data_IF_741285414993
#
_entry.id   IF_741285414993
#
_cell.length_a   1.000
_cell.length_b   1.000
_cell.length_c   1.000
_cell.angle_alpha   90.00
_cell.angle_beta   90.00
_cell.angle_gamma   90.00
#
_symmetry.space_group_name_H-M   'P 1'
#
loop_
_entity.id
_entity.type
_entity.pdbx_description
1 polymer ?
#
# COMPACT_ATOMS: atom_id res chain seq x y z
N UNK A 1 -14.31 -39.11 18.92
CA UNK A 1 -14.70 -37.97 19.19
C UNK A 1 -14.42 -36.71 18.53
N UNK A 2 -12.90 -36.23 18.62
CA UNK A 2 -12.47 -35.23 17.87
C UNK A 2 -12.88 -34.89 16.83
N UNK A 3 -13.11 -36.04 15.79
CA UNK A 3 -13.64 -35.10 13.82
C UNK A 3 -15.18 -34.64 14.17
N UNK A 4 -15.64 -35.26 15.05
CA UNK A 4 -16.71 -34.88 15.14
C UNK A 4 -17.57 -33.43 15.81
N UNK A 5 -16.53 -33.10 16.58
CA UNK A 5 -16.41 -32.11 17.77
C UNK A 5 -16.04 -31.19 16.84
N UNK A 6 -14.86 -31.27 15.90
CA UNK A 6 -14.06 -30.07 15.04
C UNK A 6 -15.16 -29.79 13.95
N UNK A 7 -16.53 -30.45 13.67
CA UNK A 7 -17.27 -30.59 12.71
C UNK A 7 -18.16 -29.81 12.94
N UNK A 8 -18.92 -29.91 14.51
CA UNK A 8 -19.89 -28.96 15.03
C UNK A 8 -19.49 -27.61 15.44
N UNK A 9 -17.94 -26.93 15.68
CA UNK A 9 -17.49 -26.15 15.82
C UNK A 9 -17.18 -25.65 14.07
N UNK A 10 -17.02 -25.99 13.24
CA UNK A 10 -16.59 -25.73 11.75
C UNK A 10 -18.01 -24.97 11.47
N UNK A 11 -18.88 -25.90 11.61
CA UNK A 11 -20.72 -25.45 10.90
C UNK A 11 -21.10 -24.09 12.14
N UNK A 12 -20.27 -24.07 13.15
CA UNK A 12 -20.72 -23.30 14.03
C UNK A 12 -20.33 -21.73 13.67
N UNK A 13 -18.89 -21.95 13.06
CA UNK A 13 -18.07 -20.54 12.97
C UNK A 13 -18.43 -20.23 11.93
N UNK A 14 -18.65 -21.21 10.52
CA UNK A 14 -19.56 -21.03 9.56
C UNK A 14 -20.85 -20.24 9.40
N UNK A 15 -21.52 -20.50 10.14
CA UNK A 15 -22.97 -19.77 10.49
C UNK A 15 -22.59 -18.28 11.10
N UNK A 16 -21.59 -18.28 11.83
CA UNK A 16 -21.49 -16.85 12.46
C UNK A 16 -21.12 -15.98 11.63
N UNK A 17 -20.11 -16.19 10.83
CA UNK A 17 -19.24 -15.92 9.95
C UNK A 17 -19.74 -15.19 8.58
N UNK A 18 -21.45 -16.10 8.77
CA UNK A 18 -22.01 -15.65 7.06
C UNK A 18 -21.65 -16.48 6.18
N UNK A 19 -20.73 -17.71 6.07
CA UNK A 19 -20.25 -18.31 5.06
C UNK A 19 -19.34 -17.48 4.22
N UNK A 20 -18.69 -16.50 4.92
CA UNK A 20 -17.35 -15.88 4.84
C UNK A 20 -15.86 -16.39 4.77
N UNK A 21 -15.06 -16.47 4.50
CA UNK A 21 -14.04 -16.40 5.14
C UNK A 21 -13.11 -15.36 6.36
N UNK A 22 -12.63 -15.78 6.81
CA UNK A 22 -12.44 -14.46 7.89
C UNK A 22 -10.82 -13.40 7.60
N UNK A 23 -10.20 -14.04 6.69
CA UNK A 23 -9.07 -13.39 6.33
C UNK A 23 -9.67 -12.63 5.12
N UNK A 24 -9.85 -13.51 3.73
CA UNK A 24 -10.09 -12.64 2.58
C UNK A 24 -11.14 -12.40 2.39
N UNK A 25 -12.75 -12.38 3.20
CA UNK A 25 -13.90 -12.11 3.11
C UNK A 25 -14.71 -12.59 1.99
N UNK A 26 -14.30 -13.52 0.90
CA UNK A 26 -14.74 -14.06 0.45
C UNK A 26 -15.52 -15.04 0.19
N UNK A 27 -16.75 -15.67 -0.23
CA UNK A 27 -17.46 -16.79 0.25
C UNK A 27 -16.47 -18.07 0.38
N UNK A 28 -17.43 -19.02 1.37
CA UNK A 28 -16.91 -20.37 1.65
C UNK A 28 -17.87 -21.08 1.27
N UNK A 29 -17.71 -22.26 0.42
CA UNK A 29 -18.71 -23.43 0.31
C UNK A 29 -17.88 -24.04 0.78
N UNK A 30 -18.42 -24.99 1.61
CA UNK A 30 -18.13 -26.36 1.93
C UNK A 30 -18.17 -27.70 1.28
N UNK A 31 -18.59 -27.23 0.25
CA UNK A 31 -19.34 -28.22 -0.68
C UNK A 31 -17.96 -28.57 -1.52
N UNK A 32 -17.17 -27.26 -1.78
CA UNK A 32 -16.04 -26.85 -3.04
C UNK A 32 -14.91 -26.76 -2.39
N UNK A 33 -15.01 -25.73 -1.36
CA UNK A 33 -13.89 -25.55 -0.88
C UNK A 33 -13.13 -26.29 0.25
N UNK A 34 -11.67 -26.10 0.85
CA UNK A 34 -10.76 -26.64 1.69
C UNK A 34 -10.85 -25.90 2.75
N UNK A 35 -11.75 -25.93 3.88
CA UNK A 35 -11.64 -24.72 4.79
C UNK A 35 -11.32 -25.43 5.88
N UNK A 36 -10.58 -24.20 6.68
CA UNK A 36 -9.59 -24.84 8.34
C UNK A 36 -10.15 -23.96 8.93
N UNK A 37 -10.25 -24.85 10.40
CA UNK A 37 -10.61 -23.58 11.39
C UNK A 37 -9.05 -23.31 11.46
N UNK A 38 -8.68 -21.96 11.91
CA UNK A 38 -7.75 -21.07 11.96
C UNK A 38 -7.45 -20.59 13.62
N UNK A 39 -6.28 -20.37 13.89
CA UNK A 39 -6.76 -19.61 15.13
C UNK A 39 -6.28 -17.86 14.83
N UNK A 40 -6.84 -17.42 15.28
CA UNK A 40 -6.87 -15.46 14.80
C UNK A 40 -5.49 -15.36 15.66
N UNK A 41 -5.36 -15.61 16.48
CA UNK A 41 -3.79 -15.04 17.28
C UNK A 41 -3.12 -16.71 16.98
N UNK A 42 -2.17 -16.29 16.23
CA UNK A 42 -1.70 -17.44 16.22
C UNK A 42 -0.89 -18.27 17.21
N UNK A 43 -0.93 -19.55 17.90
CA UNK A 43 -0.05 -20.14 18.75
C UNK A 43 1.21 -19.82 19.55
N UNK A 44 2.06 -19.70 18.22
CA UNK A 44 3.24 -19.30 18.28
C UNK A 44 3.60 -17.63 19.15
N UNK A 45 1.93 -16.87 19.19
CA UNK A 45 2.27 -15.51 19.63
C UNK A 45 1.31 -16.06 21.03
N UNK A 46 0.81 -16.85 21.31
CA UNK A 46 0.24 -16.63 22.68
C UNK A 46 -1.14 -17.09 22.44
N UNK A 47 -1.88 -17.29 21.28
CA UNK A 47 -3.16 -17.59 21.27
C UNK A 47 -3.25 -18.85 21.88
N UNK A 48 -4.54 -19.05 22.42
CA UNK A 48 -5.31 -19.88 23.11
C UNK A 48 -5.90 -21.28 21.85
N UNK A 49 -5.94 -21.95 22.34
CA UNK A 49 -7.21 -23.35 22.23
C UNK A 49 -8.51 -22.69 22.90
N UNK A 50 -9.35 -21.67 21.97
CA UNK A 50 -10.72 -21.48 22.38
C UNK A 50 -11.59 -20.92 21.23
N UNK A 51 -12.60 -21.29 21.66
CA UNK A 51 -13.49 -21.19 20.49
C UNK A 51 -13.96 -19.29 20.02
N UNK A 52 -13.42 -18.60 21.17
CA UNK A 52 -13.31 -16.68 20.14
C UNK A 52 -11.80 -16.66 19.45
N UNK A 53 -11.00 -17.70 19.73
CA UNK A 53 -9.40 -17.42 19.24
C UNK A 53 -10.10 -18.44 18.07
N UNK A 54 -10.99 -19.22 17.37
CA UNK A 54 -10.62 -19.68 16.53
C UNK A 54 -11.94 -18.95 15.12
N UNK A 55 -11.57 -19.11 14.08
CA UNK A 55 -12.51 -18.71 12.71
C UNK A 55 -11.97 -19.63 11.70
N UNK A 56 -13.69 -20.10 10.70
CA UNK A 56 -13.51 -20.13 9.13
C UNK A 56 -12.40 -19.91 8.52
N UNK A 57 -11.46 -19.86 7.91
CA UNK A 57 -10.81 -19.46 6.38
C UNK A 57 -10.95 -20.60 5.57
N UNK A 58 -10.44 -19.95 4.28
CA UNK A 58 -9.78 -21.11 3.62
C UNK A 58 -8.11 -21.27 3.74
N UNK A 59 -8.12 -23.22 3.54
CA UNK A 59 -7.09 -23.28 3.34
C UNK A 59 -6.17 -22.89 2.93
N UNK A 60 -6.15 -21.70 2.10
CA UNK A 60 -5.04 -21.12 1.18
C UNK A 60 -4.49 -20.15 1.85
N UNK A 61 -5.85 -19.12 2.55
CA UNK A 61 -5.68 -18.05 3.65
C UNK A 61 -5.29 -18.01 4.84
N UNK A 62 -5.21 -19.51 5.13
CA UNK A 62 -4.70 -20.08 6.73
C UNK A 62 -3.29 -20.25 6.16
N UNK A 63 -2.43 -20.98 5.61
CA UNK A 63 -1.17 -21.45 4.94
C UNK A 63 -0.52 -19.85 4.72
N UNK A 64 -1.11 -18.90 3.86
CA UNK A 64 -0.81 -17.49 3.51
C UNK A 64 -0.37 -16.90 4.80
N UNK A 65 -1.45 -16.69 5.92
CA UNK A 65 -1.49 -16.22 6.87
C UNK A 65 -0.48 -16.66 8.26
N UNK A 66 -0.35 -18.44 8.06
CA UNK A 66 0.91 -18.69 9.15
C UNK A 66 1.01 -18.10 10.28
N UNK A 67 2.09 -17.61 10.70
CA UNK A 67 1.94 -17.16 12.62
C UNK A 67 1.89 -15.49 11.84
N UNK A 68 1.74 -15.28 10.82
CA UNK A 68 1.09 -13.30 11.15
C UNK A 68 0.05 -12.97 11.75
N UNK A 69 0.45 -11.73 12.01
CA UNK A 69 -0.82 -10.74 12.33
C UNK A 69 -2.09 -10.90 11.46
N UNK A 70 -3.09 -10.94 11.79
CA UNK A 70 -4.11 -10.89 10.93
C UNK A 70 -4.53 -9.95 10.56
N UNK A 71 -4.08 -8.60 9.63
CA UNK A 71 -4.13 -7.40 10.18
C UNK A 71 -3.62 -7.61 8.34
N UNK A 72 -2.35 -8.37 8.57
CA UNK A 72 -0.77 -8.33 7.66
C UNK A 72 -1.67 -9.21 6.84
N UNK A 73 -2.85 -10.39 7.42
CA UNK A 73 -2.58 -11.56 6.29
C UNK A 73 -3.80 -11.13 5.57
N UNK A 74 -5.05 -10.22 6.18
CA UNK A 74 -6.33 -9.34 5.24
C UNK A 74 -5.45 -8.49 4.16
N UNK A 75 -4.53 -7.80 4.96
CA UNK A 75 -3.66 -6.79 3.76
C UNK A 75 -3.14 -7.37 2.83
N UNK A 76 -2.73 -9.00 2.99
CA UNK A 76 -2.21 -9.73 1.63
C UNK A 76 -3.48 -10.10 0.97
N UNK A 77 -4.43 -10.40 1.39
CA UNK A 77 -5.51 -10.77 0.85
C UNK A 77 -5.81 -9.15 -0.05
N UNK A 78 -6.57 -8.60 -0.07
CA UNK A 78 -6.75 -7.18 -0.43
C UNK A 78 -5.39 -6.92 -1.54
N UNK A 79 -4.45 -7.43 -1.30
CA UNK A 79 -3.26 -7.54 -2.45
C UNK A 79 -3.22 -8.36 -3.49
N UNK A 80 -3.95 -9.55 -3.25
CA UNK A 80 -4.18 -10.75 -4.24
C UNK A 80 -5.39 -10.54 -4.87
N UNK A 81 -5.94 -9.84 -4.31
CA UNK A 81 -7.65 -9.36 -5.16
C UNK A 81 -6.93 -8.40 -5.97
N UNK A 82 -5.90 -7.12 -6.16
CA UNK A 82 -5.67 -6.54 -7.14
C UNK A 82 -4.95 -7.45 -7.84
N UNK A 83 -4.13 -8.16 -7.65
CA UNK A 83 -3.39 -8.81 -8.56
C UNK A 83 -4.07 -10.12 -9.45
N UNK A 84 -5.48 -10.46 -8.58
CA UNK A 84 -6.19 -11.17 -9.93
C UNK A 84 -6.95 -10.51 -10.56
N UNK A 85 -7.01 -9.01 -10.24
CA UNK A 85 -8.03 -8.31 -11.29
C UNK A 85 -7.09 -7.56 -12.34
N UNK A 86 -5.78 -7.50 -12.88
CA UNK A 86 -4.99 -6.79 -13.25
C UNK A 86 -4.69 -8.15 -14.39
N UNK A 87 -5.36 -9.23 -14.12
CA UNK A 87 -5.24 -10.37 -15.25
C UNK A 87 -3.92 -10.76 -15.32
N UNK A 88 -3.93 -11.99 -16.57
CA UNK A 88 -2.68 -12.25 -16.72
C UNK A 88 -1.73 -12.15 -18.09
N UNK A 89 -1.97 -10.69 -17.93
CA UNK A 89 -1.33 -9.95 -19.13
C UNK A 89 -0.08 -10.42 -18.19
N UNK A 90 1.24 -10.39 -19.14
CA UNK A 90 2.49 -10.63 -18.60
C UNK A 90 3.32 -8.74 -18.42
N UNK A 91 4.24 -8.62 -17.65
CA UNK A 91 4.01 -8.89 -16.02
C UNK A 91 3.08 -8.80 -15.26
N UNK A 92 1.98 -9.90 -14.53
CA UNK A 92 1.07 -9.91 -14.40
C UNK A 92 1.56 -9.49 -12.57
N UNK A 93 1.53 -7.97 -12.61
CA UNK A 93 2.17 -7.39 -11.52
C UNK A 93 1.50 -6.26 -10.91
N UNK A 94 0.35 -5.95 -10.26
CA UNK A 94 -0.13 -4.54 -9.68
C UNK A 94 0.74 -3.52 -9.49
N UNK A 95 0.66 -2.22 -10.05
CA UNK A 95 1.44 -0.92 -9.94
C UNK A 95 0.28 -0.32 -8.75
N UNK A 96 1.04 0.66 -8.45
CA UNK A 96 0.47 1.80 -7.86
C UNK A 96 -0.83 2.39 -8.06
N UNK A 97 -0.94 2.44 -9.29
CA UNK A 97 -2.24 3.34 -10.10
C UNK A 97 -3.59 2.02 -9.45
N UNK A 98 -2.94 0.47 -10.19
CA UNK A 98 -4.21 -0.45 -9.48
C UNK A 98 -4.88 -0.55 -8.18
N UNK A 99 -3.75 -0.41 -6.80
CA UNK A 99 -3.90 0.38 -5.56
C UNK A 99 -4.86 1.33 -5.44
N UNK A 100 -4.60 2.16 -5.88
CA UNK A 100 -5.23 3.73 -5.85
C UNK A 100 -6.62 3.89 -6.73
N UNK A 101 -6.99 3.29 -7.61
CA UNK A 101 -8.23 2.84 -7.82
C UNK A 101 -8.95 1.73 -6.89
N UNK A 102 -8.49 0.73 -6.60
CA UNK A 102 -9.29 0.28 -5.55
C UNK A 102 -9.66 0.62 -4.31
N UNK A 103 -8.91 1.38 -3.84
CA UNK A 103 -9.25 2.32 -3.02
C UNK A 103 -9.89 3.90 -2.78
N UNK A 104 -9.79 4.02 -4.27
CA UNK A 104 -10.49 5.53 -5.15
C UNK A 104 -9.96 6.40 -4.85
N UNK A 105 -8.63 6.59 -4.98
CA UNK A 105 -7.57 7.49 -5.34
C UNK A 105 -7.70 7.82 -6.55
N UNK A 106 -6.49 8.71 -6.99
CA UNK A 106 -6.38 9.25 -8.43
C UNK A 106 -7.56 9.96 -9.29
N UNK A 107 -8.11 10.53 -8.74
CA UNK A 107 -9.30 11.42 -9.38
C UNK A 107 -9.08 12.37 -9.33
N UNK A 108 -8.59 13.40 -8.50
CA UNK A 108 -8.63 15.01 -8.67
C UNK A 108 -7.68 15.38 -8.92
N UNK A 109 -7.00 16.67 -9.55
CA UNK A 109 -6.23 17.76 -9.34
C UNK A 109 -6.12 18.35 -8.59
N UNK A 110 -5.12 19.24 -7.91
CA UNK A 110 -4.70 20.16 -6.72
C UNK A 110 -4.90 21.23 -7.16
N UNK A 111 -5.49 21.75 -6.91
CA UNK A 111 -5.39 23.38 -7.34
C UNK A 111 -4.68 24.61 -6.31
N UNK A 112 -3.44 24.78 -7.07
CA UNK A 112 -2.79 25.71 -6.48
C UNK A 112 -2.35 26.97 -6.83
N UNK A 113 -1.56 27.48 -6.14
CA UNK A 113 -0.92 29.15 -6.42
C UNK A 113 0.39 29.22 -5.94
N UNK A 114 0.86 29.88 -6.73
CA UNK A 114 2.85 29.91 -5.80
C UNK A 114 2.76 31.34 -5.81
N UNK A 115 3.15 31.97 -4.59
CA UNK A 115 3.44 33.58 -4.54
C UNK A 115 4.49 33.29 -3.49
N UNK A 116 5.76 34.09 -3.89
CA UNK A 116 7.11 34.15 -3.56
C UNK A 116 8.02 32.68 -3.27
N UNK A 117 8.14 32.07 -2.12
CA UNK A 117 8.28 30.81 -1.79
C UNK A 117 7.33 30.33 -0.69
N UNK A 118 5.76 30.41 -1.22
CA UNK A 118 4.58 29.69 -0.71
C UNK A 118 3.78 28.94 -1.76
N UNK A 119 3.63 27.71 -1.68
CA UNK A 119 2.65 26.93 -2.33
C UNK A 119 1.15 27.02 -1.52
N UNK A 120 -0.13 27.88 -1.86
CA UNK A 120 -1.12 27.93 -1.49
C UNK A 120 -1.72 26.63 -2.20
N UNK A 121 -2.36 25.96 -1.51
CA UNK A 121 -3.28 24.65 -2.29
C UNK A 121 -5.09 24.52 -1.79
N UNK A 122 -5.88 24.16 -2.33
CA UNK A 122 -7.12 23.95 -1.96
C UNK A 122 -7.51 22.10 -2.64
N UNK A 123 -8.52 21.77 -2.03
CA UNK A 123 -8.94 20.44 -2.35
C UNK A 123 -10.35 20.85 -2.54
N UNK A 124 -11.00 21.06 -3.18
CA UNK A 124 -12.67 21.75 -2.96
C UNK A 124 -13.18 20.29 -3.84
N UNK A 125 -13.14 19.23 -3.44
CA UNK A 125 -13.86 18.04 -3.99
C UNK A 125 -13.82 17.05 -2.51
N UNK A 126 -13.27 18.02 -1.20
CA UNK A 126 -13.06 16.95 0.02
C UNK A 126 -13.74 18.31 1.00
N UNK A 127 -12.46 19.52 0.65
CA UNK A 127 -13.56 20.72 1.55
C UNK A 127 -12.86 22.24 1.49
N UNK A 128 -13.67 22.96 1.32
CA UNK A 128 -12.92 24.39 0.79
C UNK A 128 -12.23 25.39 1.73
N UNK A 129 -11.03 24.58 1.83
CA UNK A 129 -10.17 25.01 3.17
C UNK A 129 -8.51 24.98 2.02
N UNK A 130 -7.98 26.35 2.52
CA UNK A 130 -6.76 26.94 1.50
C UNK A 130 -5.94 26.15 2.85
N UNK A 131 -4.67 25.49 2.16
CA UNK A 131 -3.60 25.21 2.86
C UNK A 131 -2.23 25.70 2.61
N UNK A 132 -1.07 26.21 2.99
CA UNK A 132 0.03 26.94 3.01
C UNK A 132 0.98 25.83 3.48
N UNK A 133 2.07 25.72 2.39
CA UNK A 133 3.70 25.07 2.35
C UNK A 133 4.57 25.82 1.96
N UNK A 134 5.72 26.08 2.34
CA UNK A 134 6.63 26.44 2.15
C UNK A 134 7.33 25.76 0.61
N UNK A 135 7.74 26.24 -0.32
CA UNK A 135 8.53 25.70 -1.31
C UNK A 135 9.80 25.92 -0.87
N UNK A 136 10.84 24.95 -1.22
CA UNK A 136 11.99 25.05 -1.21
C UNK A 136 12.85 24.57 -2.17
N UNK A 137 14.17 25.31 -2.03
CA UNK A 137 14.77 24.72 -3.53
C UNK A 137 16.14 24.26 -3.57
N UNK A 138 16.08 23.47 -3.66
CA UNK A 138 17.31 22.12 -3.86
C UNK A 138 18.27 22.46 -3.99
N UNK A 139 19.75 23.18 -3.29
CA UNK A 139 20.73 23.40 -3.22
C UNK A 139 21.76 22.49 -4.47
N UNK A 140 21.51 21.66 -4.52
CA UNK A 140 22.06 21.08 -5.87
C UNK A 140 21.62 21.34 -7.18
N UNK A 141 20.16 20.55 -7.12
CA UNK A 141 20.07 20.83 -8.79
C UNK A 141 18.83 21.65 -8.98
N UNK A 142 18.65 22.81 -7.92
CA UNK A 142 18.21 23.78 -8.09
C UNK A 142 16.31 23.44 -8.49
N UNK A 143 15.94 22.25 -8.48
CA UNK A 143 14.72 21.68 -8.32
C UNK A 143 13.46 22.41 -7.24
N UNK A 144 12.67 22.72 -6.82
CA UNK A 144 11.58 23.83 -6.49
C UNK A 144 11.34 22.60 -6.23
N UNK A 145 10.97 22.26 -4.57
CA UNK A 145 9.51 20.82 -3.96
C UNK A 145 9.05 21.94 -2.70
N UNK A 146 8.36 21.03 -2.74
CA UNK A 146 7.43 21.00 -0.82
C UNK A 146 6.79 19.88 -0.46
N UNK A 147 6.67 20.00 0.88
CA UNK A 147 6.42 18.09 1.31
C UNK A 147 4.96 18.94 2.15
N UNK A 148 4.10 17.52 2.37
CA UNK A 148 2.58 17.96 2.24
C UNK A 148 2.12 16.47 2.36
N UNK A 149 0.90 16.26 3.48
CA UNK A 149 0.23 15.06 3.41
C UNK A 149 -1.61 15.39 2.73
N UNK A 150 -1.32 14.32 1.65
CA UNK A 150 -2.40 14.49 0.61
C UNK A 150 -3.04 13.17 0.60
N UNK A 151 -4.57 13.34 0.49
CA UNK A 151 -5.23 12.40 0.34
C UNK A 151 -4.82 11.67 -0.73
N UNK A 152 -5.37 10.66 -0.82
CA UNK A 152 -4.75 9.21 -2.14
C UNK A 152 -5.93 10.12 -3.19
N UNK A 153 -7.18 10.51 -3.11
CA UNK A 153 -8.17 11.26 -4.21
C UNK A 153 -6.78 12.17 -5.23
N UNK A 154 -6.18 12.32 -4.83
CA UNK A 154 -5.24 13.60 -5.36
C UNK A 154 -3.69 12.93 -5.48
N UNK A 155 -3.77 11.64 -5.07
CA UNK A 155 -2.52 10.91 -5.80
C UNK A 155 -2.27 10.33 -7.32
N UNK A 156 -1.65 10.33 -7.95
CA UNK A 156 -1.47 9.56 -9.39
C UNK A 156 -0.27 8.89 -9.55
N UNK A 157 -0.01 7.63 -10.34
CA UNK A 157 0.95 6.98 -10.19
C UNK A 157 1.72 7.25 -11.70
N UNK A 158 3.04 7.53 -11.82
CA UNK A 158 3.58 7.94 -13.13
C UNK A 158 4.62 6.87 -13.21
N UNK A 159 4.05 6.05 -14.60
CA UNK A 159 4.34 4.55 -15.11
C UNK A 159 5.58 5.19 -15.86
N UNK A 160 5.87 6.18 -16.30
CA UNK A 160 7.32 6.46 -17.51
C UNK A 160 8.67 6.78 -16.45
N UNK A 161 8.15 6.86 -15.22
CA UNK A 161 9.67 7.46 -14.02
C UNK A 161 9.73 6.02 -13.72
N UNK A 162 8.72 5.54 -12.83
CA UNK A 162 9.22 4.23 -12.00
C UNK A 162 7.74 2.95 -12.77
N UNK A 163 8.24 2.30 -13.69
CA UNK A 163 6.94 1.27 -13.73
C UNK A 163 7.39 0.10 -13.06
N UNK A 164 7.70 0.18 -11.85
CA UNK A 164 7.58 -0.91 -10.96
C UNK A 164 6.25 -1.12 -10.64
N UNK A 165 6.50 -2.67 -10.60
CA UNK A 165 5.03 -3.54 -9.88
C UNK A 165 5.30 -3.08 -8.54
N UNK A 166 4.57 -3.11 -7.58
CA UNK A 166 4.85 -3.41 -6.29
C UNK A 166 4.82 -4.97 -5.88
N UNK A 167 5.66 -5.24 -4.98
CA UNK A 167 6.02 -6.72 -4.77
C UNK A 167 5.46 -7.27 -3.55
N UNK A 168 4.92 -8.58 -3.59
CA UNK A 168 4.40 -9.45 -2.45
C UNK A 168 5.48 -9.15 -1.08
N UNK A 169 6.40 -8.60 -1.56
CA UNK A 169 7.58 -9.05 -0.42
C UNK A 169 7.29 -7.47 0.57
N UNK A 170 5.87 -6.80 0.25
CA UNK A 170 5.37 -5.96 1.04
C UNK A 170 4.72 -6.26 2.64
N UNK A 171 4.90 -7.70 2.55
CA UNK A 171 4.77 -7.79 4.13
C UNK A 171 5.31 -7.71 4.81
N UNK A 172 6.94 -7.44 4.52
CA UNK A 172 7.65 -6.88 5.46
C UNK A 172 7.56 -5.85 5.98
N UNK A 173 6.63 -4.75 4.97
CA UNK A 173 6.40 -3.56 5.35
C UNK A 173 5.23 -3.27 6.34
N UNK A 174 4.10 -3.98 5.75
CA UNK A 174 3.14 -3.95 6.92
C UNK A 174 3.76 -4.81 7.99
N UNK A 175 4.51 -5.86 8.00
CA UNK A 175 4.88 -5.71 9.66
C UNK A 175 5.65 -4.52 10.12
N UNK A 176 6.44 -3.94 9.86
CA UNK A 176 7.11 -2.80 9.80
C UNK A 176 6.54 -1.96 10.67
N UNK A 177 5.23 -1.10 9.80
CA UNK A 177 4.34 -0.53 10.53
C UNK A 177 3.56 -0.71 11.52
N UNK A 178 2.95 -1.99 11.76
CA UNK A 178 2.37 -2.36 12.54
C UNK A 178 2.80 -2.77 13.86
N UNK A 179 4.47 -2.35 13.83
CA UNK A 179 5.12 -2.77 15.21
C UNK A 179 5.41 -1.36 15.43
N UNK A 180 4.99 -0.11 15.25
CA UNK A 180 5.01 1.43 15.57
C UNK A 180 6.44 1.81 14.77
N UNK A 181 6.75 0.90 13.88
CA UNK A 181 8.25 1.70 13.59
C UNK A 181 7.69 2.98 12.77
N UNK A 182 8.71 4.24 13.02
CA UNK A 182 8.57 5.43 12.16
C UNK A 182 8.70 5.28 10.93
N UNK A 183 8.09 5.74 9.81
CA UNK A 183 8.24 5.55 8.41
C UNK A 183 9.71 6.84 7.93
N UNK A 184 10.71 6.22 7.98
CA UNK A 184 11.86 7.30 7.22
C UNK A 184 11.83 7.80 6.04
N UNK A 185 11.13 7.26 5.04
CA UNK A 185 11.31 7.70 4.24
C UNK A 185 9.47 8.17 3.29
N UNK A 186 9.28 9.40 2.90
CA UNK A 186 8.21 9.51 2.33
C UNK A 186 7.99 9.45 0.94
N UNK A 187 7.05 9.38 0.10
CA UNK A 187 6.64 9.38 -1.40
C UNK A 187 7.20 10.40 -2.47
N UNK A 188 8.01 9.99 -3.33
CA UNK A 188 8.42 11.13 -4.11
C UNK A 188 7.09 11.31 -5.25
N UNK A 189 6.67 12.60 -5.22
CA UNK A 189 5.83 13.04 -6.53
C UNK A 189 6.70 14.24 -7.17
N UNK A 190 5.95 14.70 -8.38
CA UNK A 190 6.23 15.28 -8.86
C UNK A 190 4.84 16.47 -10.08
N UNK A 191 5.18 17.33 -10.48
CA UNK A 191 4.13 18.02 -11.17
C UNK A 191 3.96 18.82 -12.06
N UNK A 192 3.29 19.39 -13.02
CA UNK A 192 3.62 20.91 -13.47
C UNK A 192 2.21 21.24 -13.69
N UNK A 193 2.27 22.92 -13.21
CA UNK A 193 1.50 23.73 -12.92
C UNK A 193 0.74 24.32 -13.71
N UNK A 194 -0.67 23.41 -14.46
CA UNK A 194 -1.04 24.27 -15.49
C UNK A 194 -2.84 24.68 -15.16
N UNK A 195 -3.31 26.11 -15.67
CA UNK A 195 -4.16 26.70 -15.09
C UNK A 195 -4.83 26.59 -13.79
N UNK A 196 -3.31 26.47 -12.97
CA UNK A 196 -3.67 27.06 -11.41
C UNK A 196 -4.06 25.47 -11.07
N UNK A 197 -3.64 24.42 -11.33
CA UNK A 197 -4.29 22.98 -11.00
C UNK A 197 -2.85 21.85 -11.25
N UNK A 198 -2.57 21.29 -10.49
CA UNK A 198 -1.07 20.51 -10.68
C UNK A 198 -1.76 18.69 -10.06
N UNK A 199 -1.08 18.14 -11.30
CA UNK A 199 -1.08 16.52 -11.35
C UNK A 199 -0.26 16.12 -10.36
N UNK A 200 -0.63 15.10 -9.16
CA UNK A 200 0.47 15.01 -8.56
C UNK A 200 0.94 13.72 -8.58
N UNK A 201 2.05 13.39 -9.37
CA UNK A 201 2.45 12.22 -9.76
C UNK A 201 3.61 11.12 -8.82
N UNK A 202 3.02 10.25 -8.15
CA UNK A 202 3.82 9.80 -7.12
C UNK A 202 4.78 8.83 -8.09
N UNK A 203 6.28 9.13 -8.14
CA UNK A 203 7.10 7.92 -8.80
C UNK A 203 8.46 7.25 -8.09
N UNK A 204 8.43 7.63 -6.47
CA UNK A 204 9.26 6.82 -5.65
C UNK A 204 8.38 6.67 -4.68
N UNK A 205 8.89 5.41 -3.55
CA UNK A 205 8.19 5.29 -2.67
C UNK A 205 6.97 4.13 -2.65
N UNK A 206 6.79 3.49 -4.16
CA UNK A 206 5.43 2.90 -4.18
C UNK A 206 4.68 1.66 -3.17
N UNK A 207 6.11 1.23 -2.81
CA UNK A 207 5.77 -0.23 -1.84
C UNK A 207 5.45 0.76 -0.33
N UNK A 208 5.77 1.41 -0.14
CA UNK A 208 5.21 1.98 1.22
C UNK A 208 3.50 2.68 1.01
N UNK A 209 3.32 3.30 0.17
CA UNK A 209 2.05 4.07 -0.11
C UNK A 209 1.14 2.94 0.10
N UNK A 210 1.60 2.48 -1.05
CA UNK A 210 0.28 1.13 -1.03
C UNK A 210 0.35 0.03 0.45
N UNK A 211 1.53 -0.16 1.24
CA UNK A 211 1.56 -1.06 2.45
C UNK A 211 0.35 0.26 3.26
N UNK A 212 0.73 1.34 3.26
CA UNK A 212 -0.11 2.06 4.31
C UNK A 212 -1.79 2.13 3.46
N UNK A 213 -1.79 2.57 2.44
CA UNK A 213 -3.40 2.34 2.10
C UNK A 213 -3.55 0.84 2.16
N UNK A 214 -2.90 -0.43 2.36
CA UNK A 214 -3.56 -1.61 2.55
C UNK A 214 -3.86 -2.09 4.39
N UNK A 215 -3.30 -0.95 5.00
CA UNK A 215 -3.50 -0.42 6.22
C UNK A 215 -4.80 0.49 6.70
N UNK A 216 -5.22 0.95 6.18
CA UNK A 216 -6.43 1.77 5.99
C UNK A 216 -5.82 3.67 5.65
N UNK A 217 -4.86 3.98 5.54
CA UNK A 217 -4.25 5.47 5.55
C UNK A 217 -4.92 5.91 4.08
N UNK A 218 -5.42 6.71 4.65
CA UNK A 218 -6.31 7.61 3.76
C UNK A 218 -5.31 8.87 2.97
N UNK A 219 -4.14 9.49 3.71
CA UNK A 219 -3.43 10.50 3.26
C UNK A 219 -2.09 9.93 3.18
N UNK A 220 -1.19 10.08 2.85
CA UNK A 220 0.06 10.05 2.45
C UNK A 220 1.23 11.04 2.80
N UNK A 221 2.54 11.03 3.46
CA UNK A 221 3.18 12.35 2.76
C UNK A 221 4.00 12.24 1.67
N UNK A 222 4.02 13.45 0.74
CA UNK A 222 5.04 13.42 -0.18
C UNK A 222 5.60 14.47 -0.26
N UNK A 223 6.82 14.29 -1.33
CA UNK A 223 7.73 15.42 -1.30
C UNK A 223 7.22 15.56 -2.75
N UNK A 224 6.48 17.05 -2.90
CA UNK A 224 6.07 17.16 -4.42
C UNK A 224 7.58 18.04 -4.88
N UNK A 225 7.81 17.50 -6.25
CA UNK A 225 8.63 18.29 -7.05
C UNK A 225 8.03 19.49 -7.63
N UNK A 226 7.82 20.66 -8.07
CA UNK A 226 7.38 21.50 -8.73
C UNK A 226 7.72 21.76 -10.22
N UNK A 227 6.98 22.04 -11.34
CA UNK A 227 7.70 21.70 -12.62
C UNK A 227 8.88 21.75 -13.26
N UNK A 228 9.29 20.15 -12.77
CA UNK A 228 10.40 19.74 -12.74
C UNK A 228 10.26 19.47 -14.61
N UNK A 229 12.20 19.33 -14.87
CA UNK A 229 12.14 18.13 -15.92
C UNK A 229 12.01 17.05 -15.81
N UNK A 230 11.41 16.11 -16.40
CA UNK A 230 10.93 14.77 -15.83
C UNK A 230 11.78 13.79 -16.30
N UNK A 231 13.08 14.14 -17.09
CA UNK A 231 14.09 13.32 -17.72
C UNK A 231 14.92 13.23 -16.67
N UNK A 232 15.30 14.36 -15.89
CA UNK A 232 15.97 14.68 -14.81
C UNK A 232 15.79 13.85 -13.67
N UNK A 233 14.61 13.67 -13.15
CA UNK A 233 13.69 12.82 -12.24
C UNK A 233 14.07 11.35 -12.53
N UNK A 234 13.80 10.68 -14.06
CA UNK A 234 14.04 9.87 -13.85
C UNK A 234 15.04 9.47 -14.05
N UNK A 235 16.60 9.82 -14.51
CA UNK A 235 17.84 10.05 -14.48
C UNK A 235 18.23 9.06 -13.17
N UNK A 236 17.70 10.57 -12.23
CA UNK A 236 18.26 10.50 -10.51
C UNK A 236 17.28 9.00 -10.06
N UNK A 237 16.30 9.09 -10.41
CA UNK A 237 15.74 7.32 -9.89
C UNK A 237 16.64 6.28 -10.45
N UNK A 238 16.73 6.33 -11.63
CA UNK A 238 17.40 5.47 -12.17
C UNK A 238 19.11 4.88 -12.04
N UNK A 239 19.50 6.00 -11.48
CA UNK A 239 20.91 5.80 -10.64
C UNK A 239 20.78 5.46 -9.48
N UNK A 240 19.95 6.40 -8.61
CA UNK A 240 19.89 5.95 -6.73
C UNK A 240 19.38 4.05 -6.91
N UNK A 241 18.32 3.48 -8.13
CA UNK A 241 18.03 2.36 -8.01
C UNK A 241 19.36 1.56 -8.34
N UNK A 242 20.07 1.82 -8.78
CA UNK A 242 21.18 1.16 -9.08
C UNK A 242 22.74 1.08 -8.28
N UNK A 243 22.60 2.06 -7.82
CA UNK A 243 23.45 2.67 -6.54
C UNK A 243 23.05 1.54 -5.36
N UNK A 244 22.12 1.43 -5.29
CA UNK A 244 21.36 0.91 -3.44
C UNK A 244 21.49 -0.32 -4.07
N UNK A 245 21.51 -0.86 -5.31
CA UNK A 245 21.69 -2.88 -6.03
C UNK A 245 22.93 -3.18 -5.74
N UNK A 246 24.33 -1.80 -6.22
CA UNK A 246 25.91 -2.41 -5.48
C UNK A 246 25.89 -2.66 -4.40
N UNK A 247 25.78 -0.97 -3.76
CA UNK A 247 25.85 -1.35 -1.67
C UNK A 247 25.42 -2.66 -1.37
N UNK A 248 23.94 -2.63 -1.74
CA UNK A 248 23.57 -4.15 -1.00
C UNK A 248 24.10 -5.44 -1.23
N UNK A 249 24.79 -5.55 -2.65
CA UNK A 249 25.43 -6.97 -3.27
C UNK A 249 26.97 -6.20 -2.76
N UNK A 250 27.42 -5.54 -2.42
CA UNK A 250 28.71 -5.53 -1.61
C UNK A 250 28.84 -5.70 0.45
N UNK A 251 27.62 -5.49 0.20
CA UNK A 251 27.45 -5.91 1.88
C UNK A 251 27.12 -7.05 2.05
N UNK A 252 26.94 -8.11 0.85
CA UNK A 252 26.43 -9.31 0.80
C UNK A 252 27.67 -10.15 0.47
N UNK A 253 28.72 -9.90 0.57
CA UNK A 253 30.56 -10.30 -0.16
C UNK A 253 30.87 -10.07 1.34
N UNK A 254 30.75 -9.32 2.13
CA UNK A 254 30.99 -8.99 3.24
C UNK A 254 30.67 -9.72 4.48
N UNK A 255 30.35 -10.37 4.42
CA UNK A 255 29.31 -11.87 5.05
C UNK A 255 29.54 -12.97 4.79
#
# INVERSE_FOLDING_TARGET
MEQKENKKLLDTLLQEQNYKCFICQKPLDPSIDKIDINHIIPRAKGGKDDENNFAATHSSCNRSKSDSDLRVARCLALYDQVKEKVGTQVPNRPNLADFLELFGGGKYLLHVRIQDSTLTYSMPEINNQHYLVPVYIDTLSGLSYCVMNLPIEYLHHDQRINPRAVSPRIRGLLNEFLSGRPQLHIALAWGTIEDNEIRVQVFDGQHKAVAQMLLGVRSLPVRLFINPDPNVLLEANTNAGTTLRQVAFDQSIQR
#
